data_IF_705140306909
#
_entry.id   IF_705140306909
#
_cell.length_a   1.000
_cell.length_b   1.000
_cell.length_c   1.000
_cell.angle_alpha   90.00
_cell.angle_beta   90.00
_cell.angle_gamma   90.00
#
_symmetry.space_group_name_H-M   'P 1'
#
loop_
_entity.id
_entity.type
_entity.pdbx_description
1 polymer ?
#
# COMPACT_ATOMS: atom_id res chain seq x y z
N UNK A 1 12.11 -1.83 -10.41
CA UNK A 1 12.38 -0.54 -11.30
C UNK A 1 12.37 0.57 -10.28
N UNK A 2 13.53 0.70 -9.94
CA UNK A 2 13.82 1.94 -9.33
C UNK A 2 13.70 2.88 -10.11
N UNK A 3 13.14 4.23 -9.13
CA UNK A 3 12.64 5.51 -10.14
C UNK A 3 13.52 6.23 -11.07
N UNK A 4 13.19 5.87 -12.11
CA UNK A 4 14.42 6.86 -12.84
C UNK A 4 14.98 8.03 -12.92
N UNK A 5 16.36 8.26 -12.69
CA UNK A 5 16.86 9.46 -12.00
C UNK A 5 16.34 10.61 -13.83
N UNK A 6 15.77 10.14 -14.51
CA UNK A 6 15.13 11.37 -15.39
C UNK A 6 13.98 12.16 -14.83
N UNK A 7 14.22 13.25 -15.08
CA UNK A 7 13.13 14.42 -14.87
C UNK A 7 12.12 14.35 -15.35
N UNK A 8 12.21 13.97 -16.45
CA UNK A 8 11.13 13.76 -17.77
C UNK A 8 10.18 12.08 -17.17
N UNK A 9 11.00 11.76 -16.90
CA UNK A 9 10.69 10.35 -17.04
C UNK A 9 9.59 10.16 -15.09
N UNK A 10 10.47 10.69 -14.20
CA UNK A 10 9.44 11.20 -12.82
C UNK A 10 7.81 11.67 -13.12
N UNK A 11 8.20 12.89 -14.12
CA UNK A 11 6.82 14.02 -14.02
C UNK A 11 6.03 13.13 -15.05
N UNK A 12 6.55 12.21 -15.89
CA UNK A 12 5.45 11.29 -16.71
C UNK A 12 4.81 10.28 -15.92
N UNK A 13 5.72 9.66 -14.75
CA UNK A 13 5.19 8.61 -13.96
C UNK A 13 3.78 9.54 -12.30
N UNK A 14 4.55 10.90 -12.57
CA UNK A 14 3.50 11.36 -11.72
C UNK A 14 2.09 11.80 -12.24
N UNK A 15 2.20 12.19 -13.75
CA UNK A 15 1.04 12.61 -13.89
C UNK A 15 0.45 11.20 -14.54
N UNK A 16 0.64 10.47 -14.72
CA UNK A 16 -0.12 8.57 -14.42
C UNK A 16 -0.47 8.42 -13.57
N UNK A 17 0.55 8.64 -11.89
CA UNK A 17 -0.40 8.81 -10.99
C UNK A 17 -1.53 9.42 -10.28
N UNK A 18 -1.52 10.41 -10.77
CA UNK A 18 -2.83 11.69 -10.93
C UNK A 18 -3.93 11.26 -11.62
N UNK A 19 -3.52 10.52 -12.83
CA UNK A 19 -4.53 10.59 -13.55
C UNK A 19 -5.20 8.90 -13.18
N UNK A 20 -4.61 7.90 -12.81
CA UNK A 20 -4.89 7.03 -12.03
C UNK A 20 -5.34 6.79 -11.49
N UNK A 21 -5.04 7.88 -10.11
CA UNK A 21 -6.48 8.20 -8.95
C UNK A 21 -7.55 8.83 -9.59
N UNK A 22 -7.63 9.79 -10.56
CA UNK A 22 -8.99 10.72 -10.74
C UNK A 22 -9.96 9.21 -11.84
N UNK A 23 -9.39 8.35 -12.10
CA UNK A 23 -9.87 6.60 -12.73
C UNK A 23 -10.50 6.31 -11.82
N UNK A 24 -10.07 5.76 -10.45
CA UNK A 24 -10.35 5.56 -9.07
C UNK A 24 -11.41 6.01 -8.65
N UNK A 25 -11.53 7.30 -8.89
CA UNK A 25 -12.73 8.37 -7.96
C UNK A 25 -14.38 7.83 -9.00
N UNK A 26 -13.94 7.21 -10.06
CA UNK A 26 -15.27 6.92 -11.12
C UNK A 26 -15.30 5.63 -11.77
N UNK A 27 -14.29 4.76 -11.53
CA UNK A 27 -14.19 3.33 -11.86
C UNK A 27 -13.60 2.21 -10.79
N UNK A 28 -14.04 1.13 -11.08
CA UNK A 28 -12.87 -0.08 -10.38
C UNK A 28 -12.08 0.22 -11.43
N UNK A 29 -11.20 -0.68 -10.11
CA UNK A 29 -9.55 -0.51 -11.08
C UNK A 29 -9.33 -1.81 -12.32
N UNK A 30 -10.33 -2.95 -12.12
CA UNK A 30 -10.54 -4.25 -12.75
C UNK A 30 -10.70 -3.65 -14.37
N UNK A 31 -11.70 -2.73 -14.21
CA UNK A 31 -12.41 -1.98 -15.39
C UNK A 31 -11.82 -0.81 -16.28
N UNK A 32 -10.79 -0.22 -15.29
CA UNK A 32 -9.44 0.61 -15.76
C UNK A 32 -9.07 -0.17 -17.16
N UNK A 33 -8.77 0.55 -18.38
CA UNK A 33 -7.86 0.24 -19.29
C UNK A 33 -6.41 0.92 -19.54
N UNK A 34 -5.49 0.57 -19.90
CA UNK A 34 -4.45 1.57 -20.68
C UNK A 34 -5.18 2.83 -21.04
N UNK A 35 -5.87 2.94 -22.02
CA UNK A 35 -6.67 3.15 -22.89
C UNK A 35 -7.52 4.89 -22.34
N UNK A 36 -8.08 4.22 -21.16
CA UNK A 36 -8.74 4.96 -20.17
C UNK A 36 -7.53 5.78 -19.46
N UNK A 37 -6.61 4.98 -19.20
CA UNK A 37 -5.51 6.00 -18.45
C UNK A 37 -5.03 7.07 -19.77
N UNK A 38 -4.28 6.87 -20.64
CA UNK A 38 -3.94 7.26 -22.04
C UNK A 38 -4.32 8.91 -22.12
N UNK A 39 -6.10 8.79 -22.27
CA UNK A 39 -6.74 9.76 -22.45
C UNK A 39 -7.19 10.38 -21.02
N UNK A 40 -6.82 10.08 -19.92
CA UNK A 40 -7.04 10.52 -18.95
C UNK A 40 -5.70 11.52 -18.56
N UNK A 41 -4.29 10.66 -19.15
CA UNK A 41 -2.67 11.45 -19.16
C UNK A 41 -2.42 11.85 -20.17
N UNK A 42 -2.91 12.36 -21.09
CA UNK A 42 -2.32 12.28 -22.78
C UNK A 42 -1.64 11.91 -22.83
N UNK A 43 -0.93 10.61 -22.65
CA UNK A 43 0.05 9.92 -23.38
C UNK A 43 -0.32 8.78 -23.69
N UNK A 44 1.01 8.15 -24.80
CA UNK A 44 0.93 7.31 -26.19
C UNK A 44 1.00 6.24 -25.50
N UNK A 45 0.43 4.83 -25.51
CA UNK A 45 0.78 3.76 -25.46
C UNK A 45 1.90 3.30 -25.44
N UNK A 46 3.04 3.78 -26.39
CA UNK A 46 4.42 3.53 -26.14
C UNK A 46 5.17 4.26 -25.17
N UNK A 47 5.01 5.31 -24.76
CA UNK A 47 5.02 5.42 -23.44
C UNK A 47 4.65 5.35 -22.07
N UNK A 48 3.44 4.65 -22.28
CA UNK A 48 2.98 3.65 -20.95
C UNK A 48 3.72 2.02 -21.08
N UNK A 49 4.04 1.35 -22.29
CA UNK A 49 4.07 0.20 -22.21
C UNK A 49 5.98 0.37 -21.80
N UNK A 50 6.80 1.70 -21.46
CA UNK A 50 7.79 1.48 -21.70
C UNK A 50 8.48 1.71 -20.16
N UNK A 51 7.43 2.51 -19.32
CA UNK A 51 7.49 2.58 -17.85
C UNK A 51 6.44 0.86 -17.62
N UNK A 52 5.34 0.64 -17.99
CA UNK A 52 3.98 -0.57 -17.28
C UNK A 52 4.12 -1.57 -18.06
N UNK A 53 3.68 -2.75 -17.57
CA UNK A 53 3.32 -3.81 -18.10
C UNK A 53 1.40 -3.46 -18.31
N UNK A 54 0.96 -3.41 -17.21
CA UNK A 54 -0.74 -3.37 -16.99
C UNK A 54 -0.82 -2.45 -15.60
N UNK A 55 -2.29 -1.83 -15.65
CA UNK A 55 -2.74 -1.42 -15.12
C UNK A 55 -2.14 -1.00 -13.39
N UNK A 56 -2.27 -2.42 -12.83
CA UNK A 56 -1.55 -3.33 -11.25
C UNK A 56 -0.33 -2.43 -11.04
N UNK A 57 0.59 -3.03 -12.13
CA UNK A 57 2.14 -2.65 -12.29
C UNK A 57 2.07 -0.72 -12.12
N UNK A 58 1.64 0.20 -12.42
CA UNK A 58 0.82 1.15 -11.80
C UNK A 58 0.46 1.40 -10.46
N UNK A 59 -0.19 0.66 -10.14
CA UNK A 59 -0.91 0.88 -8.32
C UNK A 59 0.26 0.22 -7.62
N UNK A 60 1.08 -0.75 -8.31
CA UNK A 60 2.34 -1.14 -7.40
C UNK A 60 3.09 -0.19 -7.32
N UNK A 61 3.74 0.74 -8.48
CA UNK A 61 4.57 1.97 -7.76
C UNK A 61 4.04 2.70 -7.30
N UNK A 62 2.57 3.30 -7.65
CA UNK A 62 1.98 3.97 -6.38
C UNK A 62 1.93 3.65 -5.30
N UNK A 63 1.63 2.63 -4.50
CA UNK A 63 1.87 2.09 -3.31
C UNK A 63 3.25 1.86 -2.66
N UNK A 64 3.94 1.60 -3.73
CA UNK A 64 5.58 1.98 -3.31
C UNK A 64 6.28 3.21 -2.64
N UNK A 65 5.60 4.50 -3.59
CA UNK A 65 6.21 5.50 -3.32
C UNK A 65 5.24 6.16 -1.70
N UNK A 66 4.07 5.70 -1.45
CA UNK A 66 3.44 5.76 -0.28
C UNK A 66 4.45 4.99 0.76
N UNK A 67 4.69 3.60 0.27
CA UNK A 67 5.12 3.03 1.28
C UNK A 67 6.90 3.42 1.82
N UNK A 68 7.47 4.46 0.52
CA UNK A 68 9.03 4.52 0.85
C UNK A 68 8.62 6.16 2.06
N UNK A 69 7.99 6.86 1.36
CA UNK A 69 7.32 8.24 1.79
C UNK A 69 7.02 7.40 4.13
N UNK A 70 6.28 6.91 3.80
CA UNK A 70 6.14 6.09 4.95
C UNK A 70 7.24 5.91 5.97
N UNK A 71 7.88 5.02 5.07
CA UNK A 71 9.35 4.29 5.87
C UNK A 71 10.33 5.75 6.09
N UNK A 72 10.32 6.88 5.52
CA UNK A 72 11.21 7.85 5.83
C UNK A 72 10.62 8.78 7.24
N UNK A 73 9.20 9.09 7.14
CA UNK A 73 8.48 9.78 8.11
C UNK A 73 8.56 8.95 9.24
N UNK A 74 7.90 7.69 8.80
CA UNK A 74 8.52 6.65 10.41
C UNK A 74 9.84 6.75 11.38
N UNK A 75 10.88 7.25 10.48
CA UNK A 75 12.38 7.34 11.55
C UNK A 75 12.45 8.17 12.39
N UNK A 76 11.08 9.62 12.15
CA UNK A 76 11.25 10.03 13.04
C UNK A 76 9.86 10.36 14.07
N UNK A 77 9.73 9.25 14.09
CA UNK A 77 8.29 9.17 14.85
C UNK A 77 8.45 7.99 16.27
N UNK A 78 8.04 8.53 17.46
CA UNK A 78 8.28 8.07 18.76
C UNK A 78 7.52 6.89 18.82
N UNK A 79 5.84 6.52 18.62
CA UNK A 79 4.87 5.50 18.57
C UNK A 79 4.56 5.58 16.81
N UNK A 80 5.86 4.20 16.70
CA UNK A 80 6.20 3.88 15.40
C UNK A 80 4.56 2.93 15.05
N UNK A 81 3.64 2.44 16.21
CA UNK A 81 2.24 1.27 15.51
C UNK A 81 1.32 2.60 15.79
N UNK A 82 1.45 3.61 16.43
CA UNK A 82 -0.03 4.35 15.90
C UNK A 82 0.57 5.17 15.21
N UNK A 83 1.67 5.84 14.63
CA UNK A 83 1.79 6.21 13.04
C UNK A 83 1.73 5.28 11.94
N UNK A 84 2.02 4.47 12.27
CA UNK A 84 1.16 3.44 11.18
C UNK A 84 0.20 3.43 10.71
N UNK A 85 -0.83 2.90 12.36
CA UNK A 85 -2.63 4.02 11.98
C UNK A 85 -2.88 4.74 11.21
N UNK A 86 -2.72 5.81 12.03
CA UNK A 86 -3.04 7.27 11.32
C UNK A 86 -2.47 7.53 10.22
N UNK A 87 -0.83 7.24 9.33
CA UNK A 87 -0.54 6.91 7.90
C UNK A 87 -1.80 6.60 6.64
N UNK A 88 -1.94 5.60 7.59
CA UNK A 88 -3.01 4.16 6.16
C UNK A 88 -3.63 4.80 6.36
N UNK A 89 -4.88 5.46 7.72
CA UNK A 89 -5.80 5.63 7.55
C UNK A 89 -5.55 6.74 7.00
N UNK A 90 -4.85 7.74 6.64
CA UNK A 90 -5.20 9.12 6.16
C UNK A 90 -5.28 8.44 4.34
N UNK A 91 -4.21 7.53 3.75
CA UNK A 91 -4.35 6.77 2.36
C UNK A 91 -5.19 5.64 2.54
N UNK A 92 -6.25 5.73 2.83
CA UNK A 92 -7.21 4.24 2.95
C UNK A 92 -7.59 3.86 1.97
N UNK A 93 -7.82 4.86 0.89
CA UNK A 93 -8.69 4.56 -0.63
C UNK A 93 -7.57 3.77 -1.26
N UNK A 94 -6.67 4.34 -1.09
CA UNK A 94 -5.22 3.57 -1.90
C UNK A 94 -5.43 2.04 -1.05
N UNK A 95 -5.09 1.30 0.32
CA UNK A 95 -5.37 0.44 0.76
C UNK A 95 -6.29 -0.42 0.35
N UNK A 96 -7.94 0.45 0.47
CA UNK A 96 -8.67 -0.40 -0.49
C UNK A 96 -8.78 -1.30 -1.47
N UNK A 97 -8.55 -0.09 -2.22
CA UNK A 97 -8.04 -0.91 -3.87
C UNK A 97 -6.95 -1.98 -3.83
N UNK A 98 -6.23 -1.67 -3.25
CA UNK A 98 -4.87 -2.60 -3.44
C UNK A 98 -5.56 -4.16 -2.73
N UNK A 99 -6.60 -4.00 -1.60
CA UNK A 99 -7.23 -5.15 -0.50
C UNK A 99 -8.27 -5.89 -1.79
N UNK A 100 -8.88 -4.77 -2.21
CA UNK A 100 -9.37 -5.57 -3.54
C UNK A 100 -9.17 -6.02 -4.81
N UNK A 101 -7.94 -5.68 -5.28
CA UNK A 101 -7.55 -6.06 -6.48
C UNK A 101 -5.81 -7.03 -6.29
N UNK A 102 -5.04 -6.83 -5.91
CA UNK A 102 -3.63 -7.42 -5.46
C UNK A 102 -2.62 -7.43 -4.20
N UNK A 103 -3.28 -7.89 -2.77
CA UNK A 103 -2.83 -7.51 -1.61
C UNK A 103 -1.15 -8.39 -1.83
N UNK A 104 -0.57 -8.93 -2.83
CA UNK A 104 0.90 -8.94 -2.51
C UNK A 104 1.42 -7.95 -2.82
N UNK A 105 1.29 -6.79 -3.50
CA UNK A 105 1.93 -5.71 -3.77
C UNK A 105 1.93 -5.02 -2.03
N UNK A 106 1.26 -5.25 -1.14
CA UNK A 106 1.88 -4.82 0.28
C UNK A 106 2.79 -5.71 0.77
N UNK A 107 3.11 -6.94 0.50
CA UNK A 107 3.52 -8.17 0.79
C UNK A 107 5.21 -7.71 0.10
N UNK A 108 5.08 -7.39 -1.23
CA UNK A 108 6.40 -7.14 -1.91
C UNK A 108 7.36 -5.81 -1.79
N UNK A 109 6.41 -5.07 -1.08
CA UNK A 109 7.01 -4.11 -0.23
C UNK A 109 7.06 -4.25 1.20
N UNK A 110 7.05 -5.25 2.05
CA UNK A 110 7.43 -5.82 3.56
C UNK A 110 9.14 -6.54 3.36
N UNK A 111 8.85 -7.64 2.04
CA UNK A 111 9.91 -7.86 1.80
C UNK A 111 11.00 -6.72 1.41
N UNK A 112 11.08 -6.10 0.63
CA UNK A 112 12.02 -4.99 -0.16
C UNK A 112 12.52 -4.13 0.77
N UNK A 113 11.30 -4.04 2.01
CA UNK A 113 12.21 -3.43 3.38
C UNK A 113 12.59 -3.90 4.45
N UNK A 114 12.88 -5.37 4.06
CA UNK A 114 13.36 -5.88 5.55
C UNK A 114 14.51 -6.06 5.68
N UNK A 115 15.10 -6.52 6.42
CA UNK A 115 17.10 -5.96 6.71
C UNK A 115 17.17 -7.32 5.63
N UNK A 116 18.75 -7.39 5.46
CA UNK A 116 19.02 -8.67 5.40
C UNK A 116 19.03 -9.95 5.96
N UNK A 117 18.70 -11.50 5.37
CA UNK A 117 18.60 -12.36 6.54
C UNK A 117 17.75 -12.63 7.43
N UNK A 118 16.35 -11.39 7.52
CA UNK A 118 15.45 -11.53 8.24
C UNK A 118 14.48 -13.08 7.19
N UNK A 119 14.16 -13.84 8.83
CA UNK A 119 13.33 -14.40 8.51
C UNK A 119 12.08 -14.92 7.87
N UNK A 120 12.12 -15.50 6.92
CA UNK A 120 11.07 -16.01 6.09
C UNK A 120 9.67 -15.79 7.06
N UNK A 121 9.58 -16.93 8.03
CA UNK A 121 8.44 -16.80 9.29
C UNK A 121 7.79 -15.54 9.26
N UNK A 122 9.19 -14.62 10.07
CA UNK A 122 9.03 -13.29 10.64
C UNK A 122 8.25 -12.66 9.32
N UNK A 123 8.31 -12.24 8.26
CA UNK A 123 8.01 -11.83 7.26
C UNK A 123 6.26 -12.25 7.22
N UNK A 124 6.54 -13.53 6.83
CA UNK A 124 4.71 -13.77 6.64
C UNK A 124 3.93 -13.77 7.67
N UNK A 125 4.42 -14.04 9.07
CA UNK A 125 3.62 -13.27 10.40
C UNK A 125 3.02 -11.90 10.42
N UNK A 126 3.90 -11.28 10.13
CA UNK A 126 4.08 -9.91 10.20
C UNK A 126 3.43 -9.34 8.96
N UNK A 127 3.10 -10.30 7.99
CA UNK A 127 2.47 -9.58 6.72
C UNK A 127 1.14 -10.56 7.18
N UNK A 128 0.41 -11.46 7.56
CA UNK A 128 -1.03 -12.01 7.44
C UNK A 128 -1.36 -10.92 8.76
N UNK A 129 -0.58 -10.79 10.05
CA UNK A 129 -0.87 -9.71 10.76
C UNK A 129 -1.42 -8.15 10.53
N UNK A 130 -0.53 -7.56 9.72
CA UNK A 130 -0.95 -6.57 9.35
C UNK A 130 -2.12 -6.55 7.40
N UNK A 131 -2.33 -7.29 7.23
CA UNK A 131 -3.06 -7.41 6.01
C UNK A 131 -4.40 -7.94 6.82
N UNK A 132 -4.59 -8.60 8.08
CA UNK A 132 -5.72 -9.08 8.40
C UNK A 132 -6.24 -7.96 8.89
N UNK A 133 -5.25 -7.18 9.78
CA UNK A 133 -6.05 -5.90 10.37
C UNK A 133 -6.68 -4.88 9.22
N UNK A 134 -5.84 -4.95 8.29
CA UNK A 134 -6.41 -3.86 7.47
C UNK A 134 -7.72 -4.33 5.89
N UNK A 135 -7.61 -5.58 5.85
CA UNK A 135 -8.72 -5.82 5.65
C UNK A 135 -9.94 -6.29 6.58
N UNK A 136 -9.83 -5.97 7.57
CA UNK A 136 -11.06 -5.94 8.60
C UNK A 136 -11.42 -4.60 8.64
N UNK A 137 -10.20 -3.39 9.11
CA UNK A 137 -10.55 -2.04 8.89
C UNK A 137 -10.93 -1.67 7.62
N UNK A 138 -11.02 -2.03 6.34
CA UNK A 138 -11.15 -0.92 5.39
C UNK A 138 -12.52 -1.26 5.51
N UNK A 139 -13.36 -2.97 5.84
CA UNK A 139 -14.68 -2.80 5.87
C UNK A 139 -15.56 -2.00 6.82
N UNK A 140 -14.68 -1.68 7.72
CA UNK A 140 -15.63 -1.61 9.12
C UNK A 140 -15.43 -0.09 9.47
N UNK A 141 -14.66 0.65 8.79
CA UNK A 141 -14.37 2.29 8.66
C UNK A 141 -15.28 2.80 9.73
N UNK A 142 -15.14 2.58 11.04
CA UNK A 142 -15.94 3.77 11.76
C UNK A 142 -14.85 3.53 13.08
N UNK A 143 -13.68 2.85 13.31
CA UNK A 143 -13.09 2.49 14.40
C UNK A 143 -11.88 3.68 13.69
N UNK A 144 -11.65 4.85 14.85
CA UNK A 144 -10.49 5.63 14.55
C UNK A 144 -8.64 5.12 14.74
N UNK A 145 -7.94 5.51 14.59
CA UNK A 145 -6.41 4.88 14.43
C UNK A 145 -6.12 5.03 16.08
N UNK A 146 -6.68 6.02 16.36
CA UNK A 146 -6.04 6.31 18.21
C UNK A 146 -6.81 4.84 18.71
N UNK A 147 -8.04 4.35 18.68
CA UNK A 147 -9.01 3.24 19.11
C UNK A 147 -8.52 2.20 18.75
N UNK A 148 -8.15 1.75 17.14
CA UNK A 148 -7.47 0.65 16.62
C UNK A 148 -5.78 0.43 17.31
N UNK A 149 -4.91 0.97 17.44
CA UNK A 149 -3.98 1.17 17.82
C UNK A 149 -4.19 0.87 19.67
N UNK A 150 -5.19 1.49 20.49
CA UNK A 150 -5.17 0.93 21.81
C UNK A 150 -5.82 -0.41 21.69
N UNK A 151 -6.64 -1.01 21.03
CA UNK A 151 -7.38 -2.57 20.69
C UNK A 151 -6.48 -3.16 20.18
N UNK A 152 -5.57 -3.61 18.96
CA UNK A 152 -4.14 -3.91 19.08
C UNK A 152 -3.30 -4.03 19.70
N UNK A 153 -2.44 -2.95 20.27
CA UNK A 153 -1.82 -2.91 21.42
C UNK A 153 -1.99 -3.77 22.31
N UNK A 154 -3.26 -3.58 23.12
CA UNK A 154 -3.85 -4.65 24.15
C UNK A 154 -4.04 -5.75 24.09
N UNK A 155 -4.32 -6.53 22.52
CA UNK A 155 -4.50 -7.23 22.30
C UNK A 155 -2.77 -8.36 21.95
N UNK A 156 -1.66 -7.42 21.72
CA UNK A 156 -0.24 -8.07 21.54
C UNK A 156 0.13 -8.44 22.49
N UNK A 157 0.31 -7.04 23.61
CA UNK A 157 0.70 -7.19 25.27
C UNK A 157 -0.02 -7.96 26.15
N UNK A 158 -0.46 -8.98 25.57
CA UNK A 158 -1.12 -9.89 26.90
C UNK A 158 -0.80 -11.47 26.35
N UNK A 159 -1.10 -11.56 24.96
CA UNK A 159 -1.68 -12.98 24.52
C UNK A 159 -1.10 -13.28 22.84
N UNK A 160 -0.34 -12.92 22.15
CA UNK A 160 0.21 -13.32 20.94
C UNK A 160 0.32 -14.68 20.66
N UNK A 161 0.75 -15.85 21.61
CA UNK A 161 0.46 -17.07 21.79
C UNK A 161 -1.04 -17.66 21.82
N UNK A 162 -1.36 -17.23 23.20
CA UNK A 162 -2.94 -17.46 23.38
C UNK A 162 -4.00 -17.07 22.47
N UNK A 163 -3.77 -16.20 21.68
CA UNK A 163 -4.23 -15.97 20.31
C UNK A 163 -4.43 -17.03 19.18
N UNK A 164 -3.63 -17.94 18.90
CA UNK A 164 -3.69 -18.45 18.16
C UNK A 164 -3.78 -20.44 18.97
N UNK A 165 -3.86 -20.45 20.01
CA UNK A 165 -3.44 -21.50 20.75
C UNK A 165 -4.94 -21.84 21.81
N UNK A 166 -5.98 -20.79 21.81
CA UNK A 166 -7.30 -20.78 22.45
C UNK A 166 -8.03 -21.02 20.89
N UNK A 167 -9.20 -21.94 20.92
CA UNK A 167 -10.15 -22.18 20.46
C UNK A 167 -11.15 -20.73 20.52
#
# INVERSE_FOLDING_TARGET
MEFSNNKRAQDSQRAIYKGLRRLLERKDLKDITVVDLQNECNISRATFYRNYRNIIDVLDVIFKWYFNEYQELKKEENDKLLFFFRYWYLHRDLLTIIVENNLDIIKNCMIRYSKPNTDPYFIEIKYGLVTSIIVYWSKERKTSPEELYEKVKRMLDVKAYELITKN
#
